data_IF_016730242015
#
_entry.id   IF_016730242015
#
_cell.length_a   1.000
_cell.length_b   1.000
_cell.length_c   1.000
_cell.angle_alpha   90.00
_cell.angle_beta   90.00
_cell.angle_gamma   90.00
#
_symmetry.space_group_name_H-M   'P 1'
#
loop_
_entity.id
_entity.type
_entity.pdbx_description
1 polymer ?
#
# COMPACT_ATOMS: atom_id res chain seq x y z
N UNK A 1 -11.57 -6.61 -15.22
CA UNK A 1 -10.60 -6.18 -13.69
C UNK A 1 -11.59 -5.10 -13.42
N UNK A 2 -12.49 -5.22 -12.44
CA UNK A 2 -12.91 -4.06 -11.76
C UNK A 2 -11.77 -3.47 -10.71
N UNK A 3 -12.32 -2.07 -10.24
CA UNK A 3 -11.52 -0.91 -9.75
C UNK A 3 -11.56 -1.06 -8.46
N UNK A 4 -10.23 -1.10 -8.16
CA UNK A 4 -10.32 -1.01 -6.45
C UNK A 4 -10.51 0.25 -6.08
N UNK A 5 -10.49 0.52 -4.43
CA UNK A 5 -10.66 1.57 -3.71
C UNK A 5 -9.39 1.38 -2.92
N UNK A 6 -8.26 1.68 -3.06
CA UNK A 6 -7.25 1.61 -1.90
C UNK A 6 -6.43 2.58 -0.93
N UNK A 7 -6.43 2.43 0.06
CA UNK A 7 -5.77 2.78 0.66
C UNK A 7 -4.00 2.69 0.89
N UNK A 8 -3.42 4.07 0.43
CA UNK A 8 -1.79 3.57 0.51
C UNK A 8 -1.76 3.70 2.18
N UNK A 9 -0.57 2.74 2.70
CA UNK A 9 -0.22 2.87 3.73
C UNK A 9 1.59 2.97 3.77
N UNK A 10 1.82 3.94 3.95
CA UNK A 10 3.09 4.80 3.45
C UNK A 10 3.31 5.79 2.16
N UNK A 11 4.05 6.80 2.70
CA UNK A 11 4.35 7.70 1.54
C UNK A 11 5.78 8.01 0.84
N UNK A 12 6.73 6.89 1.08
CA UNK A 12 8.10 6.49 0.78
C UNK A 12 8.12 6.88 -0.90
N UNK A 13 9.57 6.07 -1.44
CA UNK A 13 9.69 6.28 -2.29
C UNK A 13 8.89 5.12 -3.20
N UNK A 14 8.73 4.10 -2.37
CA UNK A 14 7.69 2.60 -3.81
C UNK A 14 6.23 3.71 -3.56
N UNK A 15 5.74 4.37 -2.54
CA UNK A 15 4.52 4.35 -2.47
C UNK A 15 4.20 5.90 -3.26
N UNK A 16 5.26 6.92 -3.88
CA UNK A 16 5.34 7.87 -4.93
C UNK A 16 5.29 7.21 -6.11
N UNK A 17 5.86 5.63 -6.56
CA UNK A 17 5.95 5.56 -8.29
C UNK A 17 4.32 4.38 -8.16
N UNK A 18 4.22 3.86 -7.23
CA UNK A 18 3.22 3.13 -6.96
C UNK A 18 1.85 3.12 -7.50
N UNK A 19 1.83 4.33 -6.68
CA UNK A 19 0.19 5.04 -6.34
C UNK A 19 -0.19 5.92 -7.26
N UNK A 20 0.26 6.75 -8.30
CA UNK A 20 0.13 7.49 -9.57
C UNK A 20 -0.58 6.22 -10.76
N UNK A 21 0.66 5.15 -10.72
CA UNK A 21 0.64 4.32 -11.42
C UNK A 21 -0.81 3.48 -11.53
N UNK A 22 -1.19 3.26 -9.91
CA UNK A 22 -2.53 2.95 -10.10
C UNK A 22 -3.65 3.64 -10.03
N UNK A 23 -3.54 5.05 -9.97
CA UNK A 23 -4.98 6.04 -10.81
C UNK A 23 -5.04 5.66 -12.43
N UNK A 24 -3.73 5.71 -12.41
CA UNK A 24 -3.35 6.09 -14.32
C UNK A 24 -4.03 4.39 -14.98
N UNK A 25 -4.31 3.46 -13.64
CA UNK A 25 -4.94 1.79 -14.32
C UNK A 25 -6.72 2.55 -14.12
N UNK A 26 -6.84 3.28 -13.68
CA UNK A 26 -8.30 3.12 -12.95
C UNK A 26 -8.83 2.82 -11.61
N UNK A 27 -7.75 2.05 -10.65
CA UNK A 27 -7.92 2.98 -9.58
C UNK A 27 -8.18 3.55 -8.57
N UNK A 28 -9.10 3.48 -7.89
CA UNK A 28 -9.13 4.79 -6.84
C UNK A 28 -8.71 5.06 -5.46
N UNK A 29 -7.56 5.98 -5.46
CA UNK A 29 -6.55 5.99 -3.95
C UNK A 29 -7.55 6.98 -3.34
N UNK A 30 -7.99 6.47 -2.31
CA UNK A 30 -9.00 6.70 -1.40
C UNK A 30 -8.09 7.53 -0.43
N UNK A 31 -6.90 7.51 0.20
CA UNK A 31 -6.78 7.41 1.40
C UNK A 31 -4.98 7.63 1.37
N UNK A 32 -4.44 8.02 1.72
CA UNK A 32 -2.68 8.19 1.95
C UNK A 32 -2.65 8.16 3.86
N UNK A 33 -2.38 7.04 4.34
CA UNK A 33 -2.00 7.40 5.35
C UNK A 33 0.06 7.48 5.63
N UNK A 34 0.76 8.06 6.63
CA UNK A 34 2.01 8.39 6.52
C UNK A 34 2.04 8.42 7.97
N UNK A 35 3.18 8.15 8.90
CA UNK A 35 3.37 7.89 10.04
C UNK A 35 3.55 9.36 10.40
N UNK A 36 4.04 10.52 9.92
CA UNK A 36 4.45 11.69 9.62
C UNK A 36 3.33 12.32 8.75
N UNK A 37 2.76 13.36 9.42
CA UNK A 37 1.74 14.06 8.75
C UNK A 37 2.34 14.95 7.49
N UNK A 38 3.26 15.42 7.44
CA UNK A 38 4.07 16.18 6.41
C UNK A 38 4.33 15.74 5.19
N UNK A 39 4.43 14.27 5.26
CA UNK A 39 4.79 12.79 4.15
C UNK A 39 3.42 12.23 3.83
N UNK A 40 2.90 12.02 4.67
CA UNK A 40 1.17 12.06 4.26
C UNK A 40 0.14 13.04 3.49
N UNK A 41 0.79 14.69 3.67
CA UNK A 41 0.10 15.65 3.04
C UNK A 41 0.84 15.80 1.44
N UNK A 42 2.11 15.57 1.40
CA UNK A 42 2.72 15.86 0.37
C UNK A 42 2.07 14.68 -0.43
N UNK A 43 1.88 13.32 -0.58
CA UNK A 43 1.39 12.34 -1.45
C UNK A 43 0.04 12.52 -1.39
N UNK A 44 -0.77 13.06 -0.34
CA UNK A 44 -2.00 13.13 -0.77
C UNK A 44 -2.47 13.99 -1.54
N UNK A 45 -1.96 15.32 -1.91
CA UNK A 45 -1.90 16.36 -2.17
C UNK A 45 -1.10 16.22 -3.55
N UNK A 46 -0.73 14.98 -3.85
CA UNK A 46 0.03 15.04 -5.36
C UNK A 46 -0.96 13.98 -6.09
N UNK A 47 -2.11 13.22 -5.31
CA UNK A 47 -2.58 12.35 -5.78
C UNK A 47 -4.48 12.82 -5.76
N UNK A 48 -4.46 14.32 -5.49
CA UNK A 48 -5.11 14.78 -5.04
C UNK A 48 -6.41 13.65 -4.30
N UNK A 49 -6.45 13.63 -3.10
CA UNK A 49 -6.95 12.17 -2.03
C UNK A 49 -6.57 12.76 -0.73
N UNK A 50 -7.48 12.27 0.23
CA UNK A 50 -7.16 12.27 1.71
C UNK A 50 -5.93 11.54 1.90
N UNK A 51 -5.85 12.00 3.59
CA UNK A 51 -4.67 11.75 4.14
C UNK A 51 -4.77 12.04 5.31
N UNK A 52 -3.93 11.28 6.07
CA UNK A 52 -4.12 11.08 7.75
C UNK A 52 -2.72 10.58 8.10
N UNK A 53 -1.84 11.24 9.52
CA UNK A 53 -0.77 10.49 9.85
C UNK A 53 -1.68 9.83 11.40
N UNK A 54 -2.98 9.33 10.77
CA UNK A 54 -3.49 8.41 12.73
C UNK A 54 -4.22 7.22 12.10
N UNK A 55 -3.61 6.04 12.65
CA UNK A 55 -4.09 5.08 11.98
C UNK A 55 -6.16 4.69 12.35
N UNK A 56 -5.97 5.47 13.79
CA UNK A 56 -7.30 5.87 14.22
C UNK A 56 -8.59 6.30 12.63
N UNK A 57 -7.89 6.62 11.81
CA UNK A 57 -8.95 7.89 10.82
C UNK A 57 -8.63 7.21 9.73
N UNK A 58 -8.31 5.67 9.60
CA UNK A 58 -8.04 5.04 8.23
C UNK A 58 -9.45 4.93 7.66
N UNK A 59 -10.23 5.01 6.85
CA UNK A 59 -10.99 4.65 5.84
C UNK A 59 -11.24 2.94 5.90
N UNK A 60 -12.04 2.62 6.56
CA UNK A 60 -11.85 0.71 7.00
C UNK A 60 -12.95 0.37 5.64
N UNK A 61 -13.62 1.27 4.66
CA UNK A 61 -14.32 0.90 3.97
C UNK A 61 -13.76 0.83 1.97
N UNK A 62 -12.09 0.79 1.82
CA UNK A 62 -11.65 0.49 0.69
C UNK A 62 -11.29 -1.32 0.85
N UNK A 63 -11.57 -1.62 -0.55
CA UNK A 63 -11.15 -2.96 -0.82
C UNK A 63 -9.89 -3.62 -0.94
N UNK A 64 -8.76 -2.76 -1.08
CA UNK A 64 -7.44 -3.00 -1.11
C UNK A 64 -6.41 -1.90 -0.14
N UNK A 65 -5.22 -2.35 0.98
CA UNK A 65 -4.69 -2.05 1.60
C UNK A 65 -3.36 -2.42 1.42
N UNK A 66 -2.53 -1.40 0.91
CA UNK A 66 -1.35 -1.58 0.24
C UNK A 66 -0.52 -0.72 1.36
N UNK A 67 0.32 -1.79 2.00
CA UNK A 67 1.23 -1.62 2.93
C UNK A 67 3.05 -1.17 2.29
N UNK A 68 3.40 -0.07 1.84
CA UNK A 68 4.38 0.85 1.17
C UNK A 68 5.65 1.79 2.21
N UNK A 69 6.05 0.96 3.33
CA UNK A 69 6.31 1.64 4.70
C UNK A 69 7.86 0.45 4.14
N UNK A 70 8.79 1.15 4.84
CA UNK A 70 10.03 0.33 5.00
C UNK A 70 10.16 -0.62 5.74
N UNK A 71 11.06 -1.94 5.03
CA UNK A 71 10.70 -3.23 5.79
C UNK A 71 10.59 -3.11 7.57
N UNK A 72 11.26 -2.44 8.06
CA UNK A 72 11.87 -2.40 9.32
C UNK A 72 10.62 -1.79 10.21
N UNK A 73 9.90 -1.35 9.87
CA UNK A 73 8.33 -0.61 10.23
C UNK A 73 6.93 -1.62 9.86
N UNK A 74 7.20 -2.59 8.98
CA UNK A 74 6.19 -3.47 8.59
C UNK A 74 5.47 -3.84 9.95
N UNK A 75 6.39 -4.59 10.59
CA UNK A 75 5.74 -5.86 11.58
C UNK A 75 4.34 -4.51 12.39
N UNK A 76 5.63 -3.68 12.94
CA UNK A 76 4.84 -2.36 13.84
C UNK A 76 3.53 -2.18 13.60
N UNK A 77 3.70 -1.76 12.12
CA UNK A 77 2.53 -1.25 11.59
C UNK A 77 1.08 -2.38 11.69
N UNK A 78 1.89 -3.58 11.42
CA UNK A 78 0.88 -4.71 11.01
C UNK A 78 0.10 -4.83 12.54
N UNK A 79 1.10 -4.61 13.97
CA UNK A 79 0.23 -5.26 15.44
C UNK A 79 -0.64 -3.86 15.50
N UNK A 80 -0.54 -2.39 14.80
CA UNK A 80 -1.66 -1.55 14.69
C UNK A 80 -2.79 -0.87 14.03
N UNK A 81 -2.46 -2.25 13.37
CA UNK A 81 -3.68 -1.92 11.95
C UNK A 81 -4.76 -2.90 13.02
N UNK A 82 -5.95 -2.14 12.38
CA UNK A 82 -7.20 -2.49 13.20
C UNK A 82 -8.35 -2.39 11.29
N UNK A 83 -8.04 -3.47 11.12
CA UNK A 83 -9.01 -3.76 9.34
C UNK A 83 -9.95 -5.21 9.81
N UNK A 84 -10.65 -5.20 8.97
CA UNK A 84 -11.71 -6.34 9.50
C UNK A 84 -10.89 -7.68 8.54
N UNK A 85 -10.98 -8.80 8.82
CA UNK A 85 -10.92 -9.97 8.91
C UNK A 85 -10.67 -10.27 7.14
N UNK A 86 -11.98 -9.94 6.88
CA UNK A 86 -12.19 -10.10 4.78
C UNK A 86 -11.20 -9.07 4.24
N UNK A 87 -10.79 -8.00 4.82
CA UNK A 87 -10.20 -6.39 4.31
C UNK A 87 -8.66 -6.98 3.64
N UNK A 88 -8.81 -6.90 2.14
CA UNK A 88 -7.16 -7.26 1.40
C UNK A 88 -6.30 -6.30 1.52
N UNK A 89 -5.11 -6.87 2.26
CA UNK A 89 -4.22 -6.44 2.63
C UNK A 89 -3.08 -6.87 2.01
N UNK A 90 -2.01 -6.11 1.49
CA UNK A 90 -0.41 -6.56 1.02
C UNK A 90 0.24 -5.73 1.39
N UNK A 91 1.28 -6.36 1.14
CA UNK A 91 3.00 -5.15 1.59
C UNK A 91 3.77 -5.53 0.28
N UNK A 92 4.37 -4.02 0.24
CA UNK A 92 5.64 -4.29 -0.73
C UNK A 92 6.87 -4.75 -0.83
N UNK A 93 7.52 -5.08 0.34
CA UNK A 93 8.90 -6.11 0.62
C UNK A 93 8.74 -7.34 0.15
N UNK A 94 10.48 -7.58 -0.65
CA UNK A 94 10.84 -8.51 -0.94
C UNK A 94 11.10 -9.59 -0.18
N UNK A 95 11.27 -9.37 0.87
CA UNK A 95 12.05 -10.20 2.36
C UNK A 95 10.97 -10.60 3.06
N UNK A 96 9.98 -9.69 3.88
CA UNK A 96 9.43 -9.45 4.67
C UNK A 96 8.59 -11.05 4.59
N UNK A 97 8.36 -11.94 5.30
CA UNK A 97 7.38 -12.94 5.05
C UNK A 97 5.78 -12.60 4.79
N UNK A 98 4.98 -13.29 4.27
CA UNK A 98 3.46 -12.67 4.21
C UNK A 98 2.98 -13.43 5.85
N UNK A 99 3.39 -14.20 6.34
CA UNK A 99 2.87 -14.66 7.86
C UNK A 99 2.37 -13.61 8.83
N UNK A 100 3.05 -12.08 9.04
CA UNK A 100 2.44 -11.53 9.89
C UNK A 100 1.24 -10.75 9.14
N UNK A 101 0.93 -10.76 7.79
CA UNK A 101 -0.40 -10.02 7.08
C UNK A 101 -1.65 -11.68 7.66
N UNK A 102 -1.20 -12.71 7.29
CA UNK A 102 -1.84 -13.82 7.81
C UNK A 102 -2.65 -13.45 9.08
N UNK A 103 -1.93 -12.90 10.30
CA UNK A 103 -2.63 -12.77 11.53
C UNK A 103 -3.84 -11.17 11.63
N UNK A 104 -3.90 -11.11 10.48
CA UNK A 104 -4.95 -9.56 10.84
C UNK A 104 -5.85 -9.77 9.23
N UNK A 105 -5.41 -10.72 8.50
CA UNK A 105 -6.37 -10.57 7.17
C UNK A 105 -6.50 -11.95 6.67
N UNK A 106 -7.10 -12.83 6.13
CA UNK A 106 -7.37 -14.17 5.62
C UNK A 106 -7.52 -13.65 3.64
N UNK A 107 -7.37 -12.54 3.55
CA UNK A 107 -7.29 -11.44 1.87
C UNK A 107 -5.90 -11.04 2.45
N UNK A 108 -4.47 -12.03 1.82
CA UNK A 108 -3.56 -10.90 2.62
C UNK A 108 -2.13 -11.46 0.93
N UNK A 109 -1.57 -11.13 0.98
CA UNK A 109 -0.71 -11.08 0.21
C UNK A 109 0.63 -10.38 -0.05
N UNK A 110 1.90 -10.66 -1.09
CA UNK A 110 3.03 -9.40 -1.13
C UNK A 110 3.10 -9.07 -2.70
N UNK A 111 2.95 -7.68 -2.87
CA UNK A 111 3.14 -6.87 -4.25
C UNK A 111 4.64 -6.80 -3.99
N UNK A 112 5.33 -7.02 -5.22
CA UNK A 112 6.81 -6.80 -4.87
C UNK A 112 7.52 -5.99 -5.91
N UNK A 113 7.64 -4.74 -6.28
CA UNK A 113 8.33 -4.00 -7.27
C UNK A 113 9.89 -4.66 -7.82
N UNK A 114 10.13 -5.21 -8.20
CA UNK A 114 11.58 -5.49 -8.38
C UNK A 114 12.36 -4.37 -9.38
N UNK A 115 12.38 -3.25 -8.54
CA UNK A 115 12.97 -2.11 -8.56
C UNK A 115 13.17 -1.26 -7.36
N UNK A 116 14.54 -0.46 -7.14
CA UNK A 116 14.53 0.39 -6.11
C UNK A 116 14.37 1.20 -7.12
N UNK A 117 13.60 2.47 -5.71
CA UNK A 117 12.62 3.66 -6.33
C UNK A 117 13.11 5.03 -5.81
N UNK A 118 13.21 5.81 -6.18
CA UNK A 118 13.81 7.43 -5.47
C UNK A 118 12.46 8.24 -6.11
N UNK A 119 12.29 9.24 -5.18
CA UNK A 119 11.14 10.05 -5.66
C UNK A 119 11.30 11.14 -6.02
N UNK A 120 10.94 11.35 -7.37
CA UNK A 120 11.18 12.81 -8.03
C UNK A 120 11.70 11.87 -9.75
N UNK A 121 12.34 10.70 -9.51
CA UNK A 121 12.84 9.88 -10.62
C UNK A 121 11.42 9.29 -11.49
N UNK A 122 11.92 9.66 -12.66
CA UNK A 122 10.87 9.10 -13.50
C UNK A 122 11.07 7.51 -13.86
N UNK A 123 9.75 6.68 -13.36
CA UNK A 123 9.77 5.67 -13.72
C UNK A 123 8.38 4.81 -14.60
N UNK A 124 9.07 4.34 -15.75
CA UNK A 124 7.34 3.31 -15.84
C UNK A 124 7.34 2.42 -15.67
N UNK A 125 6.03 2.45 -14.17
CA UNK A 125 5.50 0.86 -13.65
C UNK A 125 5.22 -0.28 -14.51
N UNK A 126 4.99 0.52 -16.21
CA UNK A 126 4.57 -1.14 -16.97
C UNK A 126 5.94 -1.69 -17.50
N UNK A 127 6.57 -1.04 -17.30
CA UNK A 127 8.44 -1.97 -17.24
C UNK A 127 8.80 -2.57 -16.21
N UNK A 128 8.19 -2.50 -14.63
CA UNK A 128 8.46 -2.81 -13.66
C UNK A 128 8.35 -4.41 -13.25
N UNK A 129 9.32 -5.40 -13.32
CA UNK A 129 8.69 -6.34 -13.01
C UNK A 129 8.10 -6.73 -11.79
N UNK A 130 6.92 -7.45 -11.35
CA UNK A 130 6.51 -7.30 -10.45
C UNK A 130 6.13 -8.65 -9.75
N UNK A 131 6.49 -9.35 -8.60
CA UNK A 131 6.33 -10.55 -7.78
C UNK A 131 5.35 -10.46 -7.33
N UNK A 132 4.48 -11.70 -6.80
CA UNK A 132 2.98 -11.38 -6.58
C UNK A 132 2.99 -13.13 -5.54
N UNK A 133 2.65 -12.77 -4.26
CA UNK A 133 2.47 -14.01 -3.46
C UNK A 133 1.49 -13.44 -2.08
N UNK A 134 0.46 -14.80 -2.85
CA UNK A 134 -1.39 -14.46 -2.15
C UNK A 134 -1.15 -15.39 -0.85
N UNK A 135 -2.44 -15.73 -0.28
CA UNK A 135 -2.50 -16.22 1.12
C UNK A 135 -3.27 -17.63 0.18
N UNK A 136 -3.96 -17.24 -0.63
CA UNK A 136 -5.31 -18.10 -1.56
C UNK A 136 -4.61 -17.20 -2.95
N UNK A 137 -5.50 -18.11 -3.85
CA UNK A 137 -5.79 -17.72 -5.29
C UNK A 137 -6.54 -16.41 -5.53
N UNK A 138 -7.13 -16.29 -4.67
CA UNK A 138 -8.30 -15.13 -4.78
C UNK A 138 -7.42 -13.66 -4.77
N UNK A 139 -5.97 -14.07 -3.42
CA UNK A 139 -5.10 -12.79 -3.49
C UNK A 139 -4.26 -12.49 -4.00
#
# INVERSE_FOLDING_TARGET
MQPHSIVMLGAGNVAWHLAPALQEAGHHIAQVWSRTYTSAEALGDHLVTDFTNRLEDLDRTASLYIIAVPDYAIDDLILNLQLGADNMVVHTSGTVPLLGLEKISSRCGIFYPLQTFTKGDAVDMAQVPILVEGADEET
#
